data_IF_331287757917
#
_entry.id   IF_331287757917
#
_cell.length_a   1.000
_cell.length_b   1.000
_cell.length_c   1.000
_cell.angle_alpha   90.00
_cell.angle_beta   90.00
_cell.angle_gamma   90.00
#
_symmetry.space_group_name_H-M   'P 1'
#
loop_
_entity.id
_entity.type
_entity.pdbx_description
1 polymer ?
#
# COMPACT_ATOMS: atom_id res chain seq x y z
N UNK A 1 1.50 -8.03 -19.26
CA UNK A 1 1.41 -7.97 -18.78
C UNK A 1 0.69 -7.32 -17.89
N UNK A 2 0.94 -6.54 -17.66
CA UNK A 2 1.01 -6.34 -17.04
C UNK A 2 0.06 -5.18 -16.59
N UNK A 3 -0.35 -4.90 -15.89
CA UNK A 3 -1.09 -4.17 -15.84
C UNK A 3 -0.62 -3.43 -15.55
N UNK A 4 -0.56 -2.98 -15.35
CA UNK A 4 -0.59 -2.08 -15.40
C UNK A 4 -1.17 -0.96 -14.57
N UNK A 5 -2.45 -1.07 -13.74
CA UNK A 5 -2.70 0.24 -13.64
C UNK A 5 -2.02 0.79 -12.61
N UNK A 6 -1.07 -0.19 -12.13
CA UNK A 6 -0.13 0.60 -10.92
C UNK A 6 0.87 0.68 -11.98
N UNK A 7 0.96 0.90 -13.26
CA UNK A 7 2.12 0.45 -14.07
C UNK A 7 2.32 1.85 -14.27
N UNK A 8 3.07 2.58 -13.82
CA UNK A 8 4.23 3.88 -14.33
C UNK A 8 5.14 2.37 -14.84
N UNK A 9 5.27 2.71 -16.39
CA UNK A 9 6.55 2.06 -17.38
C UNK A 9 7.86 2.32 -16.41
N UNK A 10 7.66 3.29 -16.05
CA UNK A 10 8.89 4.22 -16.03
C UNK A 10 9.35 3.68 -14.14
N UNK A 11 8.38 3.28 -13.71
CA UNK A 11 8.49 2.66 -12.24
C UNK A 11 9.46 2.44 -11.88
N UNK A 12 10.43 2.07 -11.06
CA UNK A 12 11.73 0.91 -10.79
C UNK A 12 10.98 -0.05 -10.47
N UNK A 13 10.26 0.20 -9.70
CA UNK A 13 9.71 -1.01 -9.02
C UNK A 13 9.30 -2.24 -9.67
N UNK A 14 8.39 -1.37 -10.72
CA UNK A 14 7.62 -2.58 -11.47
C UNK A 14 8.41 -3.54 -12.45
N UNK A 15 9.59 -3.12 -12.71
CA UNK A 15 10.63 -4.01 -13.36
C UNK A 15 11.52 -4.83 -12.56
N UNK A 16 11.21 -4.75 -11.23
CA UNK A 16 12.10 -5.51 -10.29
C UNK A 16 11.20 -7.46 -10.01
N UNK A 17 12.19 -7.76 -9.82
CA UNK A 17 11.34 -9.26 -9.28
C UNK A 17 10.87 -9.12 -7.87
N UNK A 18 10.04 -9.69 -7.89
CA UNK A 18 9.45 -9.64 -6.40
C UNK A 18 10.84 -9.53 -4.64
N UNK A 19 11.33 -11.10 -5.16
CA UNK A 19 12.70 -10.83 -4.31
C UNK A 19 13.63 -9.80 -4.44
N UNK A 20 13.73 -9.30 -5.44
CA UNK A 20 14.46 -7.66 -5.05
C UNK A 20 14.35 -6.63 -4.70
N UNK A 21 12.72 -6.72 -4.90
CA UNK A 21 11.94 -5.73 -4.23
C UNK A 21 12.02 -5.78 -3.19
N UNK A 22 11.87 -7.37 -2.01
CA UNK A 22 11.91 -7.27 -1.14
C UNK A 22 13.84 -6.87 -0.48
N UNK A 23 14.57 -7.40 -1.01
CA UNK A 23 15.67 -6.84 -0.87
C UNK A 23 16.32 -5.73 -0.24
N UNK A 24 15.14 -4.38 -1.05
CA UNK A 24 15.46 -2.81 -1.03
C UNK A 24 14.71 -2.96 0.44
N UNK A 25 13.87 -3.59 1.00
CA UNK A 25 13.06 -3.11 2.06
C UNK A 25 13.65 -4.13 3.12
N UNK A 26 14.65 -4.67 3.15
CA UNK A 26 15.20 -5.70 4.42
C UNK A 26 15.62 -4.59 5.09
N UNK A 27 15.87 -4.51 6.26
CA UNK A 27 15.92 -3.42 7.41
C UNK A 27 14.70 -2.27 7.67
N UNK A 28 14.05 -2.67 6.93
CA UNK A 28 12.46 -2.16 7.40
C UNK A 28 11.87 -3.35 8.14
N UNK A 29 10.95 -2.53 9.22
CA UNK A 29 9.80 -3.30 9.73
C UNK A 29 9.01 -3.97 9.19
N UNK A 30 8.01 -5.09 9.28
CA UNK A 30 6.88 -5.39 8.85
C UNK A 30 5.87 -4.41 9.12
N UNK A 31 5.68 -3.57 9.66
CA UNK A 31 4.47 -2.72 10.18
C UNK A 31 4.77 -1.51 9.41
N UNK A 32 6.17 -1.19 9.60
CA UNK A 32 6.62 -0.09 8.39
C UNK A 32 6.43 -0.46 6.80
N UNK A 33 6.93 -1.45 6.50
CA UNK A 33 6.17 -1.49 5.14
C UNK A 33 4.68 -1.93 4.97
N UNK A 34 4.52 -2.77 5.87
CA UNK A 34 2.99 -2.30 6.00
C UNK A 34 2.23 -1.39 5.87
N UNK A 35 1.96 -0.49 6.99
CA UNK A 35 1.93 1.07 6.76
C UNK A 35 1.94 1.81 5.16
N UNK A 36 3.31 1.92 4.72
CA UNK A 36 3.81 2.24 3.54
C UNK A 36 2.75 1.73 2.63
N UNK A 37 2.73 0.35 2.29
CA UNK A 37 1.79 -0.04 1.32
C UNK A 37 0.33 0.67 1.38
N UNK A 38 0.27 -0.04 2.70
CA UNK A 38 -1.44 0.75 3.23
C UNK A 38 -1.94 1.82 2.74
N UNK A 39 -0.83 3.16 3.25
CA UNK A 39 -0.91 4.28 2.44
C UNK A 39 -1.31 4.75 1.20
N UNK A 40 0.04 4.20 0.17
CA UNK A 40 0.08 4.33 -1.09
C UNK A 40 -0.90 3.55 -1.91
N UNK A 41 -1.48 2.47 -1.13
CA UNK A 41 -2.85 2.12 -1.99
C UNK A 41 -3.61 2.75 -2.42
N UNK A 42 -3.88 3.24 -0.94
CA UNK A 42 -5.05 4.45 -0.37
C UNK A 42 -4.88 5.59 -1.47
N UNK A 43 -3.55 6.15 -1.57
CA UNK A 43 -3.56 7.25 -2.52
C UNK A 43 -4.09 6.76 -3.91
N UNK A 44 -3.70 5.59 -4.32
CA UNK A 44 -3.34 5.44 -5.69
C UNK A 44 -5.24 5.12 -5.81
N UNK A 45 -6.18 4.82 -4.74
CA UNK A 45 -7.39 4.53 -5.04
C UNK A 45 -8.54 5.39 -4.56
N UNK A 46 -7.39 6.78 -4.17
CA UNK A 46 -8.51 8.34 -4.10
C UNK A 46 -9.14 7.90 -2.48
N UNK A 47 -8.51 7.44 -1.96
CA UNK A 47 -9.49 7.17 -0.15
C UNK A 47 -10.10 6.16 -0.14
N UNK A 48 -10.43 5.70 -1.81
CA UNK A 48 -11.60 4.62 -1.82
C UNK A 48 -11.13 3.29 -0.68
N UNK A 49 -11.81 3.38 0.62
CA UNK A 49 -11.44 2.16 1.31
C UNK A 49 -11.59 0.83 0.56
N UNK A 50 -12.89 0.89 -0.05
CA UNK A 50 -13.49 -0.33 -0.21
C UNK A 50 -12.44 -1.23 -1.72
N UNK A 51 -12.22 -0.60 -2.61
CA UNK A 51 -11.12 -0.76 -3.62
C UNK A 51 -9.72 -1.03 -2.97
N UNK A 52 -9.26 0.14 -2.26
CA UNK A 52 -7.87 -0.17 -1.63
C UNK A 52 -8.34 -1.68 -1.15
N UNK A 53 -9.01 -2.18 0.04
CA UNK A 53 -9.45 -3.20 0.57
C UNK A 53 -8.86 -4.45 -0.24
N UNK A 54 -10.16 -4.28 -1.80
CA UNK A 54 -9.93 -5.14 -2.61
C UNK A 54 -8.45 -5.73 -3.00
N UNK A 55 -7.55 -4.54 -3.18
CA UNK A 55 -6.19 -4.40 -3.94
C UNK A 55 -5.69 -5.40 -2.91
N UNK A 56 -5.23 -4.82 -1.52
CA UNK A 56 -4.13 -5.16 -0.45
C UNK A 56 -5.00 -6.48 -0.21
N UNK A 57 -6.05 -7.03 -0.18
CA UNK A 57 -6.17 -8.79 -0.21
C UNK A 57 -6.97 -8.75 1.10
N UNK A 58 -7.39 -7.65 1.59
CA UNK A 58 -8.19 -7.41 3.20
C UNK A 58 -9.41 -7.21 3.41
N UNK A 59 -10.14 -7.25 4.10
CA UNK A 59 -11.21 -7.25 4.22
C UNK A 59 -11.62 -5.38 4.61
N UNK A 60 -12.64 -5.01 3.88
CA UNK A 60 -12.93 -3.58 4.17
C UNK A 60 -12.56 -2.97 5.77
N UNK A 61 -13.26 -4.22 6.74
CA UNK A 61 -13.10 -4.15 8.23
C UNK A 61 -11.51 -4.13 8.83
N UNK A 62 -10.94 -4.77 8.84
CA UNK A 62 -9.36 -4.75 8.60
C UNK A 62 -8.83 -3.53 8.09
N UNK A 63 -9.07 -3.35 7.01
CA UNK A 63 -7.95 -1.97 6.60
C UNK A 63 -9.27 -0.88 7.26
N UNK A 64 -9.95 -0.86 7.75
CA UNK A 64 -10.61 0.58 8.46
C UNK A 64 -9.65 0.92 9.82
N UNK A 65 -9.79 -0.44 10.54
CA UNK A 65 -9.08 -0.73 11.71
C UNK A 65 -7.73 0.00 11.94
N UNK A 66 -6.74 -0.87 10.67
CA UNK A 66 -5.74 -0.19 10.57
C UNK A 66 -5.86 1.05 10.18
N UNK A 67 -6.24 1.73 9.62
CA UNK A 67 -6.35 3.34 8.99
C UNK A 67 -6.76 4.07 10.36
N UNK A 68 -7.28 3.49 11.55
CA UNK A 68 -7.86 4.38 12.41
C UNK A 68 -6.64 4.37 13.67
N UNK A 69 -5.76 3.66 13.15
CA UNK A 69 -4.46 2.67 14.25
C UNK A 69 -3.75 3.74 13.77
N UNK A 70 -3.31 4.04 12.38
CA UNK A 70 -2.51 5.13 11.75
C UNK A 70 -2.78 6.35 12.34
N UNK A 71 -4.13 6.57 12.21
CA UNK A 71 -4.31 8.14 11.83
C UNK A 71 -4.06 8.84 13.86
N UNK A 72 -4.78 7.65 15.08
CA UNK A 72 -4.19 7.55 15.96
C UNK A 72 -2.73 7.73 16.55
N UNK A 73 -2.18 7.33 15.62
CA UNK A 73 -0.25 7.34 15.29
C UNK A 73 0.29 9.25 14.80
N UNK A 74 -0.80 9.35 14.08
CA UNK A 74 -0.12 10.60 13.37
C UNK A 74 0.32 10.33 12.24
N UNK A 75 -0.01 9.35 11.82
CA UNK A 75 0.20 8.97 10.44
C UNK A 75 -0.86 9.75 9.19
N UNK A 76 -0.40 10.15 8.10
CA UNK A 76 -1.40 11.17 7.42
C UNK A 76 -1.60 10.06 5.87
N UNK A 77 -3.36 10.19 6.17
CA UNK A 77 -3.77 8.83 5.62
C UNK A 77 -4.76 9.79 4.43
N UNK A 78 -5.03 9.11 3.28
CA UNK A 78 -5.62 9.98 2.24
C UNK A 78 -7.01 9.88 2.40
N UNK A 79 -7.52 10.69 2.63
CA UNK A 79 -9.19 11.38 2.90
C UNK A 79 -10.28 10.41 1.52
N UNK A 80 -11.12 9.88 1.67
CA UNK A 80 -12.27 8.98 0.98
C UNK A 80 -13.21 10.34 0.29
#
# INVERSE_FOLDING_TARGET
MTTDYLAAPENTAQSLAPNELIRILIGSTVEEVERALVVQTLARCDGNRTQAARVLGLSVRTLRNKIRVYIAEGVEVPAH
#
